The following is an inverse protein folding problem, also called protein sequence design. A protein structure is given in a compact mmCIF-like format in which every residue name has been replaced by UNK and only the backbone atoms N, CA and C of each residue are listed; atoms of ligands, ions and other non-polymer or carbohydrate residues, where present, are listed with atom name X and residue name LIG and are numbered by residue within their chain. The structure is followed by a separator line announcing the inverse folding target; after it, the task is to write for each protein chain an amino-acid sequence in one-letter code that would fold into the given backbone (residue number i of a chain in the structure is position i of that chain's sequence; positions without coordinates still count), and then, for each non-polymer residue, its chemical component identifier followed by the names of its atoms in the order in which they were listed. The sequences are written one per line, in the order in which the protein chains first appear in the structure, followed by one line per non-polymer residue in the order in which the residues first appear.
data_IF_110822355025
#
_entry.id   IF_110822355025
#
_cell.length_a   1.000
_cell.length_b   1.000
_cell.length_c   1.000
_cell.angle_alpha   90.00
_cell.angle_beta   90.00
_cell.angle_gamma   90.00
#
_symmetry.space_group_name_H-M   'P 1'
#
loop_
_entity.id
_entity.type
_entity.pdbx_description
1 polymer ?
#
# COMPACT_ATOMS: atom_id res chain seq x y z
N UNK A 1 -22.38 -23.64 -11.09
CA UNK A 1 -21.12 -22.57 -11.11
C UNK A 1 -21.70 -21.15 -11.33
N UNK A 2 -21.62 -20.18 -10.16
CA UNK A 2 -22.02 -19.24 -10.42
C UNK A 2 -21.21 -18.08 -11.30
N UNK A 3 -21.61 -17.77 -12.40
CA UNK A 3 -20.47 -16.89 -13.94
C UNK A 3 -20.40 -15.59 -12.89
N UNK A 4 -19.60 -15.51 -12.25
CA UNK A 4 -18.76 -14.63 -11.85
C UNK A 4 -17.84 -13.95 -12.89
N UNK A 5 -18.51 -12.87 -13.71
CA UNK A 5 -17.64 -11.89 -14.54
C UNK A 5 -16.53 -11.48 -13.76
N UNK A 6 -15.30 -12.31 -14.81
CA UNK A 6 -13.92 -12.27 -14.31
C UNK A 6 -13.58 -10.65 -14.66
N UNK A 7 -12.77 -10.24 -13.31
CA UNK A 7 -12.41 -8.89 -13.65
C UNK A 7 -11.68 -8.46 -14.79
N UNK A 8 -12.33 -7.39 -15.65
CA UNK A 8 -11.18 -6.97 -16.78
C UNK A 8 -9.67 -6.63 -16.38
N UNK A 9 -8.91 -6.44 -17.27
CA UNK A 9 -6.97 -5.92 -17.04
C UNK A 9 -7.58 -4.52 -16.07
N UNK A 10 -8.58 -3.48 -17.28
CA UNK A 10 -8.81 -2.24 -16.95
C UNK A 10 -8.95 -2.21 -15.58
N UNK A 11 -9.96 -2.65 -15.53
CA UNK A 11 -11.11 -2.51 -14.33
C UNK A 11 -10.14 -3.32 -12.31
N UNK A 12 -9.41 -4.34 -13.12
CA UNK A 12 -8.41 -4.80 -11.83
C UNK A 12 -6.91 -3.27 -11.83
N UNK A 13 -6.74 -2.79 -12.97
CA UNK A 13 -5.78 -2.01 -12.94
C UNK A 13 -6.41 -0.42 -11.83
N UNK A 14 -7.31 -0.15 -12.72
CA UNK A 14 -8.02 1.18 -11.69
C UNK A 14 -8.34 0.70 -10.13
N UNK A 15 -8.85 -0.46 -10.01
CA UNK A 15 -9.28 -0.85 -8.55
C UNK A 15 -8.12 -0.82 -7.46
N UNK A 16 -7.42 -1.81 -7.95
CA UNK A 16 -6.20 -2.27 -7.41
C UNK A 16 -4.99 -0.50 -6.99
N UNK A 17 -5.30 0.10 -7.97
CA UNK A 17 -4.45 1.56 -7.95
C UNK A 17 -5.14 2.61 -6.93
N UNK A 18 -6.74 1.88 -6.96
CA UNK A 18 -7.12 3.05 -5.78
C UNK A 18 -7.40 2.32 -4.24
N UNK A 19 -7.58 1.03 -4.14
CA UNK A 19 -7.15 0.50 -2.94
C UNK A 19 -5.86 0.38 -2.77
N UNK A 20 -5.35 0.11 -2.89
CA UNK A 20 -3.81 0.17 -2.76
C UNK A 20 -3.44 1.69 -2.19
N UNK A 21 -3.17 3.01 -2.41
CA UNK A 21 -3.29 3.99 -2.60
C UNK A 21 -4.19 4.75 -0.98
N UNK A 22 -5.44 4.25 -1.38
CA UNK A 22 -6.49 4.22 0.09
C UNK A 22 -5.46 3.30 1.36
N UNK A 23 -4.87 2.50 1.14
CA UNK A 23 -4.91 1.17 2.47
C UNK A 23 -3.31 1.80 2.89
N UNK A 24 -2.16 2.06 1.86
CA UNK A 24 -1.11 2.69 2.08
C UNK A 24 -1.10 3.91 3.08
N UNK A 25 -2.04 5.06 2.57
CA UNK A 25 -2.57 6.16 2.96
C UNK A 25 -2.85 6.08 4.61
N UNK A 26 -3.70 5.09 4.47
CA UNK A 26 -4.38 4.53 6.23
C UNK A 26 -2.85 4.37 7.24
N UNK A 27 -2.62 3.05 6.99
CA UNK A 27 -1.45 2.32 7.43
C UNK A 27 0.10 3.29 7.35
N UNK A 28 0.22 4.16 6.42
CA UNK A 28 1.27 4.90 6.75
C UNK A 28 1.14 6.21 7.75
N UNK A 29 -0.57 6.39 8.00
CA UNK A 29 -0.92 7.35 9.29
C UNK A 29 -0.56 6.67 10.42
N UNK A 30 -0.90 5.73 10.37
CA UNK A 30 -1.29 4.93 12.05
C UNK A 30 -0.09 4.75 12.40
N UNK A 31 1.44 4.30 11.21
CA UNK A 31 2.41 4.19 11.12
C UNK A 31 3.16 5.40 11.83
N UNK A 32 3.08 6.46 11.34
CA UNK A 32 3.65 7.36 11.64
C UNK A 32 3.34 8.25 13.14
N UNK A 33 1.64 7.60 13.61
CA UNK A 33 1.26 7.74 14.85
C UNK A 33 1.66 6.90 15.93
N UNK A 34 1.40 5.88 15.50
CA UNK A 34 1.44 4.83 16.43
C UNK A 34 3.02 4.06 16.95
N UNK A 35 3.89 3.87 15.77
CA UNK A 35 5.15 3.33 15.52
C UNK A 35 6.57 4.46 15.52
N UNK A 36 6.33 5.67 15.98
CA UNK A 36 7.17 6.49 16.06
C UNK A 36 8.25 6.43 14.57
N UNK A 37 7.90 6.54 13.58
CA UNK A 37 8.35 6.71 12.60
C UNK A 37 9.12 8.44 12.52
N UNK A 38 8.90 9.28 12.76
CA UNK A 38 9.34 10.48 12.71
C UNK A 38 10.54 10.55 13.51
N UNK A 39 10.99 9.79 14.25
CA UNK A 39 12.05 9.41 15.20
C UNK A 39 12.87 8.47 14.69
N UNK A 40 12.47 7.21 14.29
CA UNK A 40 12.91 6.33 13.74
C UNK A 40 13.35 6.68 12.38
N UNK A 41 13.16 7.16 11.83
CA UNK A 41 13.89 8.24 10.07
C UNK A 41 14.74 9.04 10.46
N UNK A 42 14.24 9.88 11.71
CA UNK A 42 15.74 11.29 12.20
C UNK A 42 16.76 10.44 12.77
N UNK A 43 16.99 9.00 13.18
CA UNK A 43 18.24 8.74 14.49
C UNK A 43 18.38 7.59 14.29
N UNK A 44 19.45 7.34 14.04
CA UNK A 44 20.45 5.97 14.71
C UNK A 44 20.53 5.47 13.18
N UNK A 45 20.49 4.51 12.76
CA UNK A 45 20.84 3.19 11.46
C UNK A 45 20.00 3.55 10.61
N UNK A 46 18.81 3.48 10.78
CA UNK A 46 17.50 4.03 9.41
C UNK A 46 17.52 5.58 9.45
N UNK A 47 18.00 6.06 9.85
CA UNK A 47 18.35 7.92 9.35
C UNK A 47 18.80 7.69 8.07
N UNK A 48 20.14 6.85 7.55
CA UNK A 48 21.24 6.47 6.57
C UNK A 48 20.86 5.50 5.55
N UNK A 49 19.32 5.16 5.64
CA UNK A 49 18.96 4.44 4.83
C UNK A 49 17.79 5.09 4.35
N UNK A 50 16.59 6.00 5.50
CA UNK A 50 15.33 6.22 5.32
C UNK A 50 15.34 7.78 5.13
N UNK A 51 14.30 8.21 4.34
CA UNK A 51 13.96 9.55 4.24
C UNK A 51 13.56 10.36 5.29
N UNK A 52 14.11 11.39 5.99
CA UNK A 52 12.67 12.47 7.01
C UNK A 52 11.54 11.96 6.46
N UNK A 53 10.33 12.67 7.28
CA UNK A 53 9.06 12.22 6.74
C UNK A 53 8.05 13.26 6.65
N UNK A 54 9.10 14.59 6.98
CA UNK A 54 8.87 15.87 6.13
C UNK A 54 9.27 15.95 4.84
N UNK A 55 10.05 15.35 4.29
CA UNK A 55 10.83 15.17 3.20
C UNK A 55 9.51 15.18 1.61
N UNK A 56 10.15 16.12 0.85
CA UNK A 56 8.92 16.31 0.20
C UNK A 56 8.33 14.95 -0.77
N UNK A 57 9.30 14.03 -1.30
CA UNK A 57 9.56 12.19 -1.47
C UNK A 57 8.70 11.69 -0.33
N UNK A 58 8.65 11.98 0.63
CA UNK A 58 7.92 11.36 1.51
C UNK A 58 6.39 11.47 1.48
N UNK A 59 6.09 13.24 1.14
CA UNK A 59 5.18 13.61 1.03
C UNK A 59 4.27 13.35 -0.32
N UNK A 60 5.22 12.94 -1.05
CA UNK A 60 4.68 12.37 -2.60
C UNK A 60 4.10 10.79 -2.80
N UNK A 61 4.64 10.24 -1.21
CA UNK A 61 4.39 9.18 -1.47
C UNK A 61 3.47 8.22 -1.53
N UNK A 62 2.00 8.74 -1.27
CA UNK A 62 0.53 8.50 -2.12
C UNK A 62 0.24 8.48 -3.47
N UNK A 63 1.09 9.76 -3.70
CA UNK A 63 1.01 9.76 -5.18
C UNK A 63 1.99 8.62 -6.39
N UNK A 64 2.54 8.61 -5.87
CA UNK A 64 3.47 7.32 -6.69
C UNK A 64 2.78 5.93 -6.41
N UNK A 65 1.85 5.53 -5.50
CA UNK A 65 0.82 4.73 -5.32
C UNK A 65 -0.10 3.96 -6.31
N UNK A 66 -0.43 4.63 -7.46
CA UNK A 66 -0.98 4.21 -8.55
C UNK A 66 -0.13 3.40 -9.26
N UNK A 67 1.23 3.91 -9.55
CA UNK A 67 2.04 3.06 -10.27
C UNK A 67 2.42 1.69 -9.59
N UNK A 68 2.64 1.26 -8.24
CA UNK A 68 2.63 0.53 -7.52
C UNK A 68 1.09 -0.52 -7.51
N UNK A 69 -0.02 0.04 -7.80
CA UNK A 69 -1.10 -0.58 -7.64
C UNK A 69 -1.12 -1.04 -9.13
N UNK A 70 -0.99 -0.59 -10.35
CA UNK A 70 -0.95 -1.14 -11.76
C UNK A 70 0.56 -2.32 -12.04
N UNK A 71 1.71 -2.45 -11.41
CA UNK A 71 2.01 -3.33 -11.35
C UNK A 71 1.54 -4.60 -10.29
N UNK A 72 0.84 -4.25 -9.27
CA UNK A 72 0.06 -5.34 -8.67
C UNK A 72 -0.83 -6.00 -9.26
N UNK A 73 -1.89 -4.86 -10.45
CA UNK A 73 -3.03 -5.58 -10.73
C UNK A 73 -2.16 -6.62 -12.04
N UNK A 74 -1.15 -5.75 -12.70
CA UNK A 74 -0.72 -6.79 -13.98
C UNK A 74 -0.15 -8.04 -13.01
N UNK A 75 0.09 -8.41 -12.09
CA UNK A 75 0.51 -9.70 -11.34
C UNK A 75 -0.40 -10.27 -11.14
N UNK A 76 -1.64 -9.71 -10.42
CA UNK A 76 -2.77 -10.31 -10.43
C UNK A 76 -3.51 -11.17 -11.29
N UNK A 77 -3.57 -10.13 -12.70
CA UNK A 77 -4.58 -10.28 -13.62
C UNK A 77 -4.30 -11.92 -14.30
N UNK A 78 -3.06 -12.44 -14.14
CA UNK A 78 -3.11 -13.76 -14.63
C UNK A 78 -3.50 -14.83 -13.82
N UNK A 79 -3.49 -14.65 -12.10
CA UNK A 79 -4.15 -15.22 -11.46
C UNK A 79 -5.18 -14.76 -10.69
N UNK A 80 -6.29 -14.26 -12.25
CA UNK A 80 -7.15 -13.55 -11.71
C UNK A 80 -8.31 -14.33 -10.54
N UNK A 81 -8.82 -15.69 -11.67
CA UNK A 81 -9.53 -16.46 -11.17
C UNK A 81 -9.11 -17.33 -10.11
N UNK A 82 -7.79 -17.22 -9.63
CA UNK A 82 -7.61 -17.84 -7.82
C UNK A 82 -7.74 -16.91 -6.87
N UNK A 83 -7.66 -15.41 -7.35
CA UNK A 83 -7.89 -14.60 -6.42
C UNK A 83 -9.35 -14.03 -6.26
N UNK A 84 -10.07 -14.05 -7.48
CA UNK A 84 -11.52 -13.68 -7.59
C UNK A 84 -12.35 -15.00 -7.37
N UNK A 85 -12.33 -15.97 -8.12
CA UNK A 85 -12.91 -16.87 -8.46
C UNK A 85 -13.02 -17.80 -6.90
N UNK A 86 -12.70 -17.42 -6.01
CA UNK A 86 -13.07 -18.47 -4.83
C UNK A 86 -13.39 -17.77 -3.49
N UNK A 87 -14.13 -18.43 -3.05
CA UNK A 87 -14.45 -17.63 -1.63
C UNK A 87 -13.46 -16.78 -0.93
N UNK A 88 -12.56 -17.90 -0.49
CA UNK A 88 -11.53 -17.50 0.08
C UNK A 88 -9.90 -17.07 -0.82
N UNK A 89 -10.38 -16.63 -2.26
CA UNK A 89 -8.91 -15.76 -2.93
C UNK A 89 -8.49 -15.11 -2.10
N UNK A 90 -9.09 -14.00 -1.42
CA UNK A 90 -8.72 -12.88 -0.88
C UNK A 90 -7.40 -13.33 0.03
N UNK A 91 -7.36 -14.68 0.92
CA UNK A 91 -7.28 -14.87 1.91
C UNK A 91 -5.34 -15.72 0.71
N UNK A 92 -5.67 -15.79 -0.21
CA UNK A 92 -4.29 -16.27 -1.27
C UNK A 92 -3.62 -15.23 -1.41
N UNK A 93 -4.34 -14.11 -2.11
CA UNK A 93 -4.04 -12.83 -2.29
C UNK A 93 -3.24 -12.43 -1.33
N UNK A 94 -3.61 -12.03 -0.19
CA UNK A 94 -2.75 -11.63 1.33
C UNK A 94 -1.72 -12.33 1.47
N UNK A 95 -1.69 -13.56 1.65
CA UNK A 95 -0.50 -14.71 1.58
C UNK A 95 0.19 -14.42 0.63
N UNK A 96 0.28 -14.35 -0.35
CA UNK A 96 0.95 -14.13 -1.53
C UNK A 96 1.77 -12.62 -2.13
N UNK A 97 1.21 -11.62 -1.55
CA UNK A 97 1.78 -10.66 -0.65
C UNK A 97 2.50 -10.56 0.49
N UNK A 98 2.53 -11.14 1.23
CA UNK A 98 3.37 -11.09 2.65
C UNK A 98 4.56 -12.30 2.43
N UNK A 99 3.95 -13.31 1.70
CA UNK A 99 5.38 -14.30 1.28
C UNK A 99 6.51 -13.71 0.45
N UNK A 100 6.07 -13.17 -0.45
CA UNK A 100 6.55 -12.60 -1.71
C UNK A 100 7.25 -10.97 -1.25
N UNK A 101 6.32 -10.39 -1.32
CA UNK A 101 6.23 -8.70 -1.01
C UNK A 101 6.92 -8.38 0.17
N UNK A 102 6.84 -9.06 0.90
CA UNK A 102 7.20 -8.79 2.25
C UNK A 102 8.70 -9.61 2.86
N UNK A 103 8.14 -10.79 3.00
CA UNK A 103 9.07 -12.01 3.82
C UNK A 103 10.15 -12.19 2.65
N UNK A 104 9.71 -12.59 1.50
CA UNK A 104 11.00 -13.37 0.27
C UNK A 104 11.04 -12.13 -0.63
N UNK A 105 11.26 -10.79 -0.34
CA UNK A 105 11.53 -9.70 -1.13
C UNK A 105 13.30 -10.11 -1.86
N UNK A 106 12.84 -10.09 -3.34
CA UNK A 106 14.47 -10.23 -4.01
C UNK A 106 15.37 -8.60 -3.42
N UNK A 107 15.16 -7.76 -3.07
CA UNK A 107 15.97 -7.10 -2.31
C UNK A 107 16.09 -6.51 -1.09
N UNK A 108 16.94 -6.51 0.16
CA UNK A 108 17.43 -6.24 1.19
C UNK A 108 16.30 -5.39 1.75
N UNK A 109 15.09 -5.17 1.75
CA UNK A 109 14.24 -5.02 2.08
C UNK A 109 13.57 -4.69 4.28
N UNK A 110 13.80 -3.64 5.04
CA UNK A 110 13.93 -4.38 6.32
C UNK A 110 12.89 -4.97 6.75
N UNK A 111 13.33 -6.05 7.51
CA UNK A 111 11.96 -7.10 8.09
C UNK A 111 11.93 -8.14 7.13
N UNK A 112 12.82 -8.35 6.01
CA UNK A 112 12.81 -9.47 4.84
C UNK A 112 14.33 -10.19 5.32
N UNK A 113 13.80 -11.64 4.95
CA UNK A 113 15.01 -12.34 4.80
C UNK A 113 16.62 -11.89 4.35
N UNK A 114 16.28 -11.20 3.11
CA UNK A 114 17.54 -10.69 2.41
C UNK A 114 18.15 -9.26 3.77
N UNK A 115 17.27 -8.93 3.96
CA UNK A 115 17.61 -7.67 4.82
C UNK A 115 17.67 -8.74 6.00
N UNK A 116 17.71 -9.57 6.95
CA UNK A 116 18.15 -9.93 8.09
C UNK A 116 19.28 -10.59 7.62
N UNK A 117 19.97 -11.09 6.04
CA UNK A 117 21.58 -11.29 5.47
C UNK A 117 21.84 -10.26 5.43
N UNK A 118 21.83 -9.06 4.91
CA UNK A 118 22.76 -8.25 4.18
C UNK A 118 22.93 -6.87 5.04
N UNK A 119 21.55 -6.61 5.84
CA UNK A 119 21.76 -5.14 6.64
C UNK A 119 21.97 -5.19 8.19
N UNK A 120 22.47 -3.95 8.65
CA UNK A 120 22.47 -4.00 9.91
C UNK A 120 21.62 -3.89 10.82
N UNK A 121 20.32 -3.57 10.20
CA UNK A 121 18.90 -2.84 10.60
C UNK A 121 18.12 -4.28 11.87
N UNK A 122 18.37 -4.21 12.86
CA UNK A 122 17.64 -5.10 13.74
C UNK A 122 16.33 -5.31 13.00
N UNK A 123 15.58 -6.91 12.84
CA UNK A 123 14.54 -6.68 12.50
C UNK A 123 13.64 -6.62 13.62
N UNK A 124 12.33 -6.62 14.21
CA UNK A 124 11.40 -6.42 15.10
C UNK A 124 9.74 -6.58 14.23
N UNK A 125 9.43 -6.79 15.60
CA UNK A 125 8.00 -7.16 15.37
C UNK A 125 7.16 -5.81 14.40
N UNK A 126 7.57 -4.93 14.80
CA UNK A 126 7.07 -2.98 14.29
C UNK A 126 7.35 -3.05 12.61
N UNK A 127 8.57 -4.17 12.30
CA UNK A 127 8.56 -4.06 10.39
C UNK A 127 7.24 -4.40 10.45
N UNK A 128 6.26 -5.15 10.49
CA UNK A 128 5.66 -6.00 10.18
C UNK A 128 3.78 -5.86 10.22
N UNK A 129 3.99 -4.56 11.35
CA UNK A 129 3.07 -4.19 12.09
C UNK A 129 1.54 -3.14 11.22
N UNK A 130 2.69 -2.55 9.59
CA UNK A 130 2.43 -2.12 9.09
C UNK A 130 2.06 -2.71 7.70
N UNK A 131 2.78 -3.34 7.40
CA UNK A 131 2.79 -3.45 5.67
C UNK A 131 1.76 -5.03 5.81
N UNK A 132 2.37 -6.20 6.91
CA UNK A 132 1.41 -6.89 7.07
C UNK A 132 -0.11 -6.57 6.86
N UNK A 133 -0.31 -5.88 7.83
CA UNK A 133 -2.19 -5.56 7.90
C UNK A 133 -2.43 -4.36 6.70
N UNK A 134 -1.84 -3.92 5.78
CA UNK A 134 -2.12 -3.23 4.70
C UNK A 134 -1.75 -3.97 3.49
N UNK A 135 -1.11 -5.27 3.24
CA UNK A 135 -1.41 -5.91 2.45
C UNK A 135 -2.90 -6.72 2.71
N UNK A 136 -3.26 -6.87 3.83
CA UNK A 136 -4.49 -7.58 4.33
C UNK A 136 -5.57 -6.95 3.57
N UNK A 137 -5.37 -5.75 4.58
CA UNK A 137 -6.83 -4.36 4.05
C UNK A 137 -7.19 -4.59 2.45
N UNK A 138 -5.79 -4.35 1.71
CA UNK A 138 -5.66 -4.27 0.37
C UNK A 138 -6.31 -5.75 -0.56
N UNK A 139 -6.01 -6.87 0.06
CA UNK A 139 -6.55 -7.98 -0.08
C UNK A 139 -7.67 -7.83 -0.33
N UNK A 140 -8.39 -7.51 1.09
CA UNK A 140 -9.57 -8.01 1.69
C UNK A 140 -10.81 -6.80 0.92
N UNK A 141 -10.41 -5.68 0.59
CA UNK A 141 -11.11 -4.66 0.29
C UNK A 141 -11.52 -4.79 -1.35
N UNK A 142 -10.07 -5.15 -2.22
CA UNK A 142 -9.84 -5.14 -3.46
C UNK A 142 -10.79 -6.29 -3.99
N UNK A 143 -11.06 -8.04 -2.93
CA UNK A 143 -11.34 -8.89 -3.19
C UNK A 143 -12.73 -8.38 -3.47
N UNK A 144 -13.40 -7.90 -2.70
CA UNK A 144 -14.98 -7.44 -2.11
C UNK A 144 -15.39 -6.47 -3.28
N UNK A 145 -14.63 -5.58 -3.60
CA UNK A 145 -14.79 -4.47 -4.06
C UNK A 145 -15.19 -5.40 -5.99
N UNK A 146 -14.20 -6.09 -6.28
CA UNK A 146 -13.92 -6.33 -7.62
C UNK A 146 -15.33 -7.78 -7.52
N UNK A 147 -15.67 -8.38 -6.56
CA UNK A 147 -16.64 -9.56 -6.70
C UNK A 147 -18.03 -8.96 -6.60
N UNK A 148 -18.41 -7.18 -6.08
CA UNK A 148 -19.69 -6.78 -5.77
C UNK A 148 -19.81 -5.75 -6.37
N UNK A 149 -19.63 -5.76 -8.18
CA UNK A 149 -19.64 -4.32 -8.61
C UNK A 149 -21.22 -3.80 -8.16
N UNK A 150 -22.09 -4.59 -8.10
CA UNK A 150 -23.66 -4.09 -8.01
C UNK A 150 -23.33 -2.80 -6.77
N UNK A 151 -22.31 -2.90 -5.84
CA UNK A 151 -22.40 -2.04 -4.81
C UNK A 151 -21.89 -0.70 -5.10
N UNK A 152 -22.76 0.13 -5.77
CA UNK A 152 -22.02 1.16 -6.80
C UNK A 152 -21.50 2.27 -5.55
N UNK A 153 -21.73 2.14 -3.71
CA UNK A 153 -21.55 3.47 -2.70
C UNK A 153 -19.91 2.83 -3.00
N UNK A 154 -19.44 1.66 -2.92
CA UNK A 154 -17.62 1.80 -3.14
C UNK A 154 -17.14 2.03 -3.91
N UNK A 155 -17.65 2.58 -5.32
CA UNK A 155 -17.12 3.30 -6.59
C UNK A 155 -16.80 4.61 -5.52
N UNK A 156 -18.24 5.30 -5.45
CA UNK A 156 -17.68 6.72 -4.88
C UNK A 156 -16.89 6.94 -3.49
N UNK A 157 -17.23 6.17 -2.41
CA UNK A 157 -16.41 5.75 -0.84
C UNK A 157 -14.73 5.65 -1.51
N UNK A 158 -14.61 4.81 -2.29
CA UNK A 158 -12.96 4.76 -2.58
C UNK A 158 -12.47 5.72 -3.55
N UNK A 159 -13.43 6.06 -4.09
CA UNK A 159 -12.78 7.39 -5.21
C UNK A 159 -12.84 7.67 -4.63
N UNK A 160 -13.68 8.77 -3.85
CA UNK A 160 -13.62 10.14 -3.49
C UNK A 160 -12.40 10.35 -2.36
N UNK A 161 -12.11 9.00 -1.48
CA UNK A 161 -11.23 8.81 -0.66
C UNK A 161 -9.86 8.75 -1.18
N UNK A 162 -9.77 8.46 -2.54
CA UNK A 162 -8.50 8.20 -3.51
C UNK A 162 -8.31 9.75 -4.56
N UNK A 163 -9.08 10.62 -4.68
CA UNK A 163 -8.90 12.10 -5.30
C UNK A 163 -8.45 12.72 -3.91
N UNK A 164 -9.41 12.56 -2.56
CA UNK A 164 -8.40 13.14 -1.66
C UNK A 164 -7.41 13.18 -1.03
N UNK A 165 -6.68 11.61 -1.60
CA UNK A 165 -5.36 11.23 -0.68
C UNK A 165 -4.39 12.10 -1.75
N UNK A 166 -5.09 11.83 -3.08
CA UNK A 166 -4.33 12.91 -4.22
C UNK A 166 -3.35 13.89 -3.67
N UNK A 167 -4.95 14.66 -3.70
CA UNK A 167 -4.70 16.20 -3.40
C UNK A 167 -3.98 16.50 -2.12
N UNK A 168 -4.33 15.92 -1.19
CA UNK A 168 -3.38 15.90 0.22
C UNK A 168 -2.05 15.61 0.06
N UNK A 169 -1.78 14.50 -0.44
CA UNK A 169 -0.39 14.11 -0.93
C UNK A 169 0.39 15.58 -1.79
N UNK A 170 -0.40 15.96 -3.23
CA UNK A 170 0.43 17.40 -3.29
C UNK A 170 0.35 17.74 -3.34
N UNK A 171 -0.34 18.86 -1.99
CA UNK A 171 -0.44 19.86 -0.96
C UNK A 171 0.43 19.92 0.15
N UNK A 172 0.66 18.60 0.28
CA UNK A 172 2.25 17.96 1.61
C UNK A 172 3.21 18.12 0.20
N UNK A 173 3.68 17.29 -0.36
CA UNK A 173 4.59 18.08 -1.64
C UNK A 173 4.90 19.72 -1.87
N UNK A 174 3.58 20.12 -1.81
CA UNK A 174 4.11 21.63 -2.06
C UNK A 174 4.45 22.40 -0.43
N UNK A 175 3.71 22.05 0.63
CA UNK A 175 3.78 22.36 1.59
C UNK A 175 5.66 22.36 2.29
N UNK A 176 6.23 20.74 1.52
CA UNK A 176 7.64 20.97 1.81
C UNK A 176 7.92 21.32 1.22
N UNK A 177 8.34 21.71 0.56
CA UNK A 177 9.02 22.52 -0.72
C UNK A 177 8.35 24.36 -0.40
N UNK A 178 7.74 24.44 0.44
CA UNK A 178 7.79 25.78 1.09
C UNK A 178 6.70 26.57 0.02
N UNK A 179 6.36 26.04 -0.80
CA UNK A 179 5.17 27.11 -1.43
C UNK A 179 3.92 26.78 -0.63
N UNK A 180 3.44 26.74 0.29
CA UNK A 180 2.25 26.51 0.87
C UNK A 180 2.64 27.47 2.53
N UNK A 181 2.53 28.33 2.65
CA UNK A 181 2.65 28.44 3.97
C UNK A 181 1.68 27.50 5.14
N UNK A 182 2.43 26.23 6.00
CA UNK A 182 1.58 25.84 7.21
C UNK A 182 1.01 26.71 8.50
N UNK A 183 -0.17 26.53 8.75
CA UNK A 183 -0.19 27.07 9.94
C UNK A 183 0.82 26.11 11.37
N UNK A 184 1.65 27.18 11.94
CA UNK A 184 2.35 26.51 12.95
C UNK A 184 1.40 26.39 14.16
#
# INVERSE_FOLDING_TARGET
MNDSTQPTLWGLIVKTSVVHTVTYFFMGILALTLLNYTEAFSTGVLASFMRPTDSPWVAAGPMLQPIRGLIFALAFYPLREIFFGKNNGWLILWWVLVALGVLSTFGAATGSIEGMIYTIIPTSITNYLEVVPQAFLLSAILFYWVNHPEKKWLNWVLGILFVLIMLMSALGVMAANGMLQVPT
#
